data_IF_430931511008
#
_entry.id   IF_430931511008
#
_cell.length_a   1.000
_cell.length_b   1.000
_cell.length_c   1.000
_cell.angle_alpha   90.00
_cell.angle_beta   90.00
_cell.angle_gamma   90.00
#
_symmetry.space_group_name_H-M   'P 1'
#
loop_
_entity.id
_entity.type
_entity.pdbx_description
1 polymer ?
#
# COMPACT_ATOMS: atom_id res chain seq x y z
N UNK A 1 5.56 -10.66 22.39
CA UNK A 1 5.28 -12.03 22.16
C UNK A 1 6.15 -11.97 20.43
N UNK A 2 6.18 -12.81 20.01
CA UNK A 2 6.97 -13.59 18.75
C UNK A 2 6.18 -13.25 17.84
N UNK A 3 5.80 -12.17 16.93
CA UNK A 3 4.62 -12.26 15.81
C UNK A 3 5.11 -13.61 15.33
N UNK A 4 4.13 -13.84 14.37
CA UNK A 4 4.21 -14.69 13.50
C UNK A 4 5.15 -14.65 12.25
N UNK A 5 5.28 -15.26 11.52
CA UNK A 5 6.68 -14.93 10.29
C UNK A 5 5.58 -14.58 9.22
N UNK A 6 4.90 -13.74 8.56
CA UNK A 6 4.37 -13.41 7.38
C UNK A 6 4.51 -14.60 6.74
N UNK A 7 3.85 -15.21 6.28
CA UNK A 7 3.16 -16.45 5.08
C UNK A 7 3.59 -15.62 3.96
N UNK A 8 4.29 -14.92 3.47
CA UNK A 8 4.39 -14.48 1.87
C UNK A 8 5.05 -15.86 1.09
N UNK A 9 3.72 -16.68 0.25
CA UNK A 9 3.59 -17.45 -0.50
C UNK A 9 3.87 -16.66 -2.08
N UNK A 10 5.29 -17.06 -2.51
CA UNK A 10 5.23 -16.81 -4.08
C UNK A 10 4.24 -17.08 -4.66
N UNK A 11 3.79 -15.91 -5.65
CA UNK A 11 2.59 -16.15 -6.89
C UNK A 11 1.15 -16.49 -6.31
N UNK A 12 0.90 -16.27 -4.91
CA UNK A 12 -0.38 -15.90 -4.48
C UNK A 12 -0.44 -14.19 -4.24
N UNK A 13 -2.06 -13.77 -4.45
CA UNK A 13 -2.17 -12.82 -4.67
C UNK A 13 -2.33 -12.28 -3.07
N UNK A 14 -1.96 -11.00 -2.99
CA UNK A 14 -1.73 -10.47 -1.62
C UNK A 14 -2.99 -9.02 -1.19
N UNK A 15 -3.75 -8.69 -0.65
CA UNK A 15 -4.15 -7.55 -0.18
C UNK A 15 -2.99 -7.20 0.50
N UNK A 16 -3.04 -5.60 0.50
CA UNK A 16 -1.69 -5.10 1.05
C UNK A 16 -2.53 -3.30 1.31
N UNK A 17 -2.77 -3.08 2.77
CA UNK A 17 -2.84 -1.50 2.97
C UNK A 17 -2.45 -1.06 3.54
N UNK A 18 -2.18 0.45 3.53
CA UNK A 18 -1.58 1.35 3.85
C UNK A 18 -1.96 2.28 4.06
N UNK A 19 -2.00 2.74 5.62
CA UNK A 19 -2.86 4.02 5.80
C UNK A 19 -1.47 4.93 6.36
N UNK A 20 -2.40 6.45 6.12
CA UNK A 20 -1.87 7.32 6.90
C UNK A 20 -1.61 7.42 8.54
N UNK A 21 -0.72 8.31 8.76
CA UNK A 21 -0.74 8.53 9.90
C UNK A 21 -1.50 9.23 10.95
N UNK A 22 -2.15 8.73 11.80
CA UNK A 22 -3.71 9.00 12.40
C UNK A 22 -4.71 9.39 11.65
N UNK A 23 -4.57 8.93 10.36
CA UNK A 23 -5.35 9.11 9.82
C UNK A 23 -5.68 10.32 8.44
N UNK A 24 -4.65 11.00 8.55
CA UNK A 24 -4.05 12.01 8.08
C UNK A 24 -4.45 12.08 6.56
N UNK A 25 -4.67 13.10 5.70
CA UNK A 25 -4.58 13.15 4.11
C UNK A 25 -3.15 12.66 4.40
N UNK A 26 -2.70 11.63 2.68
CA UNK A 26 -1.32 11.04 2.38
C UNK A 26 -1.57 11.77 0.61
N UNK A 27 -2.85 12.58 0.35
CA UNK A 27 -2.67 13.18 -1.05
C UNK A 27 -3.62 14.53 -0.93
N UNK A 28 -3.14 15.17 -1.12
CA UNK A 28 -3.55 16.52 -1.23
C UNK A 28 -4.46 17.03 -2.42
N UNK A 29 -3.52 16.63 -3.93
CA UNK A 29 -3.51 17.44 -4.72
C UNK A 29 -3.20 15.87 -6.05
N UNK A 30 -3.63 16.10 -7.71
CA UNK A 30 -3.90 15.12 -8.14
C UNK A 30 -2.29 14.68 -8.65
N UNK A 31 -1.27 15.67 -8.30
CA UNK A 31 -0.27 15.17 -8.41
C UNK A 31 0.69 14.31 -7.72
N UNK A 32 0.27 14.02 -6.45
CA UNK A 32 0.35 13.06 -5.45
C UNK A 32 -0.08 12.04 -5.53
N UNK A 33 -1.45 11.59 -6.49
CA UNK A 33 -1.91 10.28 -6.71
C UNK A 33 -0.82 9.80 -8.30
N UNK A 34 -0.31 10.54 -8.71
CA UNK A 34 0.54 10.40 -10.07
C UNK A 34 1.58 9.47 -9.37
N UNK A 35 2.47 10.56 -8.42
CA UNK A 35 3.45 10.62 -8.29
C UNK A 35 3.68 9.18 -7.16
N UNK A 36 2.78 9.20 -6.66
CA UNK A 36 2.84 7.74 -6.05
C UNK A 36 2.49 6.58 -6.55
N UNK A 37 1.69 6.95 -7.58
CA UNK A 37 1.47 5.56 -8.59
C UNK A 37 3.03 5.64 -9.66
N UNK A 38 3.45 5.98 -10.10
CA UNK A 38 4.92 6.31 -10.60
C UNK A 38 5.91 5.64 -10.02
N UNK A 39 5.89 5.60 -8.78
CA UNK A 39 6.74 5.25 -7.51
C UNK A 39 6.38 4.16 -7.59
N UNK A 40 5.28 3.20 -7.52
CA UNK A 40 4.65 2.45 -7.08
C UNK A 40 4.95 1.48 -8.17
N UNK A 41 4.72 1.39 -9.53
CA UNK A 41 5.09 0.88 -11.12
C UNK A 41 6.73 0.52 -11.13
N UNK A 42 7.29 1.80 -10.91
CA UNK A 42 8.93 1.30 -10.73
C UNK A 42 9.33 0.47 -9.63
N UNK A 43 9.01 0.38 -8.58
CA UNK A 43 9.10 -0.19 -7.32
C UNK A 43 8.88 -1.79 -7.85
N UNK A 44 7.36 -1.98 -8.50
CA UNK A 44 6.92 -3.28 -8.40
C UNK A 44 7.24 -3.57 -9.57
N UNK A 45 7.96 -3.16 -10.75
CA UNK A 45 9.18 -4.05 -11.69
C UNK A 45 10.23 -3.94 -11.42
N UNK A 46 10.91 -3.17 -10.66
CA UNK A 46 12.20 -3.68 -9.64
C UNK A 46 12.20 -5.19 -9.07
N UNK A 47 11.01 -5.02 -8.28
CA UNK A 47 11.10 -6.11 -7.01
C UNK A 47 9.75 -7.55 -7.60
N UNK A 48 9.57 -7.36 -9.14
CA UNK A 48 8.82 -8.29 -9.98
C UNK A 48 7.78 -8.52 -8.93
N UNK A 49 6.81 -7.56 -8.89
CA UNK A 49 5.57 -7.41 -8.16
C UNK A 49 4.39 -7.49 -9.14
N UNK A 50 3.50 -7.63 -9.60
CA UNK A 50 2.59 -7.74 -10.38
C UNK A 50 1.03 -7.04 -9.74
N UNK A 51 1.10 -5.90 -9.96
CA UNK A 51 -0.17 -5.28 -9.33
C UNK A 51 -0.90 -5.18 -10.48
N UNK A 52 -2.04 -6.02 -9.74
CA UNK A 52 -3.22 -6.46 -10.88
C UNK A 52 -4.51 -5.64 -10.06
N UNK A 53 -4.52 -4.75 -9.32
CA UNK A 53 -5.76 -3.68 -8.55
C UNK A 53 -5.23 -2.31 -7.42
N UNK A 54 -5.82 -1.50 -7.74
CA UNK A 54 -5.46 -0.40 -6.85
C UNK A 54 -6.49 0.29 -6.80
N UNK A 55 -6.91 0.88 -5.18
CA UNK A 55 -7.64 2.28 -4.72
C UNK A 55 -6.67 2.96 -3.99
N UNK A 56 -7.17 4.27 -4.66
CA UNK A 56 -6.41 5.31 -3.91
C UNK A 56 -7.31 6.22 -3.13
N UNK A 57 -6.98 6.48 -1.81
CA UNK A 57 -8.08 6.83 -0.83
C UNK A 57 -6.80 8.02 -0.28
N UNK A 58 -7.68 9.53 0.01
CA UNK A 58 -7.05 10.35 0.54
C UNK A 58 -5.83 10.37 1.84
N UNK A 59 -6.35 9.45 2.62
CA UNK A 59 -5.56 8.82 3.58
C UNK A 59 -5.58 7.27 4.18
N UNK A 60 -5.52 6.79 2.45
CA UNK A 60 -5.14 5.19 2.90
C UNK A 60 -5.41 4.72 1.21
N UNK A 61 -4.29 3.39 0.93
CA UNK A 61 -4.12 3.08 -0.14
C UNK A 61 -4.89 1.54 -0.41
N UNK A 62 -5.21 0.86 -1.06
CA UNK A 62 -5.28 -0.59 -0.96
C UNK A 62 -4.98 -1.22 -2.68
N UNK A 63 -3.96 -2.06 -2.16
CA UNK A 63 -3.50 -2.68 -3.73
C UNK A 63 -3.86 -4.06 -3.06
N UNK A 64 -4.13 -4.50 -4.71
CA UNK A 64 -4.06 -6.10 -4.84
C UNK A 64 -2.68 -6.68 -5.91
N UNK A 65 -1.69 -7.31 -5.21
CA UNK A 65 -0.50 -7.42 -5.70
C UNK A 65 -0.37 -8.80 -5.37
N UNK A 66 0.66 -9.73 -6.58
CA UNK A 66 1.42 -11.28 -6.50
C UNK A 66 2.71 -10.82 -6.80
N UNK A 67 3.12 -11.49 -5.22
CA UNK A 67 4.97 -11.23 -6.14
C UNK A 67 5.40 -12.49 -6.34
N UNK A 68 6.58 -12.23 -7.25
CA UNK A 68 7.31 -13.66 -7.82
C UNK A 68 8.10 -14.42 -6.62
N UNK A 69 8.65 -14.01 -5.27
CA UNK A 69 9.31 -14.26 -4.20
C UNK A 69 8.76 -13.71 -2.68
N UNK A 70 9.33 -14.76 -2.03
CA UNK A 70 8.93 -14.38 -0.63
C UNK A 70 8.94 -12.99 -0.10
N UNK A 71 9.48 -12.20 -0.39
CA UNK A 71 10.08 -10.74 -0.28
C UNK A 71 9.69 -9.47 -1.29
N UNK A 72 9.41 -10.10 -2.65
CA UNK A 72 8.92 -9.13 -3.11
C UNK A 72 8.06 -7.42 -2.98
N UNK A 73 6.88 -8.16 -2.25
CA UNK A 73 5.89 -6.95 -1.72
C UNK A 73 6.93 -6.42 -0.36
N UNK A 74 7.31 -6.88 0.21
CA UNK A 74 7.88 -6.41 1.50
C UNK A 74 9.19 -4.75 0.51
N UNK A 75 9.54 -5.67 0.05
CA UNK A 75 11.02 -4.53 -0.74
C UNK A 75 10.44 -2.99 -1.75
N UNK A 76 8.65 -3.93 -2.54
CA UNK A 76 8.13 -3.24 -3.08
C UNK A 76 7.59 -1.96 -2.21
N UNK A 77 6.99 -2.24 -1.32
CA UNK A 77 6.56 -1.02 -0.09
C UNK A 77 7.69 -0.29 0.84
N UNK A 78 8.82 -1.06 1.09
CA UNK A 78 9.93 -0.15 1.68
C UNK A 78 10.09 0.88 0.71
N UNK A 79 10.14 0.34 -0.86
CA UNK A 79 10.91 1.30 -1.94
C UNK A 79 10.14 2.67 -2.08
N UNK A 80 9.10 2.30 -2.04
CA UNK A 80 7.13 3.28 -2.35
C UNK A 80 7.21 3.78 -1.34
N UNK A 81 7.29 3.74 0.13
CA UNK A 81 7.57 4.52 1.28
C UNK A 81 8.72 5.21 1.30
N UNK A 82 9.69 4.90 0.71
CA UNK A 82 11.18 5.86 0.93
C UNK A 82 10.85 7.17 0.16
N UNK A 83 10.55 6.78 -1.53
CA UNK A 83 10.39 7.67 -2.73
C UNK A 83 9.31 8.46 -2.16
N UNK A 84 8.17 8.16 -1.63
CA UNK A 84 7.06 8.74 -1.80
C UNK A 84 6.69 9.85 -0.56
N UNK A 85 7.33 9.31 0.56
CA UNK A 85 7.44 9.79 1.73
C UNK A 85 8.23 11.23 1.42
N UNK A 86 9.60 11.15 1.03
CA UNK A 86 10.66 12.13 0.41
C UNK A 86 9.96 12.96 -0.37
N UNK A 87 9.13 12.54 -1.21
CA UNK A 87 8.76 13.95 -2.55
C UNK A 87 7.36 14.35 -1.12
N UNK A 88 6.60 13.91 -0.43
CA UNK A 88 5.64 14.43 0.64
C UNK A 88 6.05 15.52 1.25
N UNK A 89 6.77 15.17 1.82
CA UNK A 89 7.56 15.93 3.20
C UNK A 89 8.37 17.00 1.96
N UNK A 90 8.87 17.27 1.14
CA UNK A 90 9.49 17.87 0.20
C UNK A 90 8.64 18.81 -0.43
N UNK A 91 7.74 18.47 -0.89
CA UNK A 91 6.29 19.15 -1.63
C UNK A 91 5.75 20.06 -0.59
N UNK A 92 5.42 19.42 0.23
CA UNK A 92 4.75 20.01 1.65
C UNK A 92 5.21 21.11 2.83
N UNK A 93 6.99 21.30 2.62
CA UNK A 93 7.32 21.46 4.08
C UNK A 93 7.35 20.35 4.99
N UNK A 94 6.93 19.43 4.81
CA UNK A 94 6.60 18.41 6.82
C UNK A 94 8.01 17.46 6.60
N UNK A 95 7.83 16.87 8.08
CA UNK A 95 9.24 16.32 8.34
C UNK A 95 8.46 15.20 9.14
N UNK A 96 9.28 13.72 9.14
CA UNK A 96 8.54 12.97 9.84
C UNK A 96 8.11 11.80 9.33
N UNK A 97 7.04 10.82 9.42
CA UNK A 97 6.64 9.69 8.94
C UNK A 97 5.04 10.58 8.28
N UNK A 98 4.99 9.68 7.05
CA UNK A 98 3.12 9.90 6.86
C UNK A 98 3.01 8.67 7.23
N UNK A 99 2.90 7.80 7.16
CA UNK A 99 2.22 6.32 7.45
C UNK A 99 2.64 6.16 8.61
N UNK A 100 1.13 5.22 9.09
CA UNK A 100 0.86 4.59 10.82
C UNK A 100 1.83 3.88 11.00
N UNK A 101 2.79 3.24 9.87
CA UNK A 101 3.97 2.12 10.41
C UNK A 101 4.04 1.49 9.05
N UNK A 102 4.13 -0.04 9.44
CA UNK A 102 4.06 -1.15 8.52
C UNK A 102 2.51 -1.61 7.54
N UNK A 103 2.93 -1.72 6.33
CA UNK A 103 1.46 -1.77 5.99
C UNK A 103 1.13 -3.43 6.56
N UNK A 104 -0.38 -3.27 6.13
CA UNK A 104 -0.87 -4.92 6.37
C UNK A 104 -0.86 -5.80 5.09
N UNK A 105 -0.83 -6.84 5.33
CA UNK A 105 -0.83 -7.32 4.02
C UNK A 105 -1.61 -8.87 4.59
N UNK A 106 -2.84 -9.54 3.79
CA UNK A 106 -3.52 -10.69 3.93
C UNK A 106 -3.59 -11.09 2.58
N UNK A 107 -3.45 -12.51 2.91
CA UNK A 107 -2.99 -13.77 1.18
C UNK A 107 -4.71 -13.64 1.09
N UNK A 108 -5.15 -13.38 -0.27
CA UNK A 108 -6.91 -13.81 -0.39
C UNK A 108 -6.95 -14.04 -1.56
N UNK A 109 -7.89 -15.03 -2.00
CA UNK A 109 -8.56 -15.83 -2.66
C UNK A 109 -8.97 -14.60 -3.50
N UNK A 110 -8.31 -14.84 -4.83
CA UNK A 110 -8.59 -13.35 -5.92
C UNK A 110 -9.82 -13.17 -6.32
N UNK A 111 -10.58 -14.30 -6.72
CA UNK A 111 -12.39 -14.46 -6.65
C UNK A 111 -13.17 -13.94 -6.44
N UNK A 112 -13.53 -13.95 -4.63
CA UNK A 112 -13.69 -12.83 -3.59
C UNK A 112 -13.69 -11.58 -3.18
N UNK A 113 -12.72 -11.17 -3.92
CA UNK A 113 -11.92 -10.25 -3.21
C UNK A 113 -12.53 -9.02 -3.42
N UNK A 114 -12.62 -8.57 -4.96
CA UNK A 114 -12.89 -7.12 -5.22
C UNK A 114 -14.25 -7.22 -4.52
N UNK A 115 -15.56 -7.80 -4.22
CA UNK A 115 -16.46 -6.67 -3.63
C UNK A 115 -16.24 -7.30 -2.24
N UNK A 116 -15.57 -7.82 -1.49
CA UNK A 116 -15.44 -7.38 0.29
C UNK A 116 -14.54 -6.23 0.83
N UNK A 117 -13.81 -5.64 -0.32
CA UNK A 117 -13.20 -3.92 -0.28
C UNK A 117 -14.05 -3.54 -0.15
N UNK A 118 -15.10 -3.46 -1.26
CA UNK A 118 -16.02 -1.75 -1.22
C UNK A 118 -16.90 -1.91 0.07
N UNK A 119 -16.97 -3.11 0.64
CA UNK A 119 -18.31 -3.74 1.89
C UNK A 119 -17.23 -2.61 2.82
N UNK A 120 -16.26 -2.90 3.05
CA UNK A 120 -15.35 -2.60 4.21
C UNK A 120 -15.22 -1.08 4.50
N UNK A 121 -14.96 -0.36 3.53
CA UNK A 121 -14.50 0.80 3.40
C UNK A 121 -15.58 1.68 3.63
N UNK A 122 -16.80 1.26 3.48
CA UNK A 122 -18.32 2.07 3.97
C UNK A 122 -18.17 1.91 5.35
N UNK A 123 -17.72 1.06 6.02
CA UNK A 123 -17.90 1.03 7.76
C UNK A 123 -16.98 1.38 8.54
N UNK A 124 -15.79 2.36 8.11
CA UNK A 124 -14.91 2.65 8.83
C UNK A 124 -15.30 4.19 8.62
N UNK A 125 -16.47 5.06 8.46
CA UNK A 125 -16.41 6.03 8.18
C UNK A 125 -17.60 6.42 9.25
N UNK A 126 -18.00 5.84 10.06
CA UNK A 126 -18.89 6.42 11.00
C UNK A 126 -18.47 6.12 12.74
N UNK A 127 -17.73 7.09 13.72
CA UNK A 127 -18.00 7.29 14.79
C UNK A 127 -16.33 8.20 14.95
#
# INVERSE_FOLDING_TARGET
MARLPRLYLPGCAQHVIQRGNNHEACFYDEADYKAYLSFLKDAATTYQVAIHAFVLMTNHVHLLVTPSDAQGVGRMMQAQGRKYVQYFNYTYGRSGTLWEGRYKSTVVDADNYLLTVYRYDQWGQSH
#
